data_IF_599495721568
#
_entry.id   IF_599495721568
#
_cell.length_a   1.000
_cell.length_b   1.000
_cell.length_c   1.000
_cell.angle_alpha   90.00
_cell.angle_beta   90.00
_cell.angle_gamma   90.00
#
_symmetry.space_group_name_H-M   'P 1'
#
loop_
_entity.id
_entity.type
_entity.pdbx_description
1 polymer ?
#
# COMPACT_ATOMS: atom_id res chain seq x y z
N UNK A 1 37.66 1.22 41.81
CA UNK A 1 36.69 1.25 40.65
C UNK A 1 37.78 1.10 39.11
N UNK A 2 37.43 0.31 38.47
CA UNK A 2 38.11 0.56 37.33
C UNK A 2 37.81 1.62 36.65
N UNK A 3 38.57 2.32 35.59
CA UNK A 3 37.91 4.05 35.12
C UNK A 3 37.48 2.76 33.43
N UNK A 4 36.52 3.97 33.46
CA UNK A 4 35.99 2.99 31.85
C UNK A 4 36.97 3.93 30.69
N UNK A 5 36.73 3.57 29.79
CA UNK A 5 37.89 4.03 28.55
C UNK A 5 37.50 5.21 27.56
N UNK A 6 38.14 6.54 27.36
CA UNK A 6 37.79 7.90 27.67
C UNK A 6 37.27 7.77 26.36
N UNK A 7 36.64 7.09 25.56
CA UNK A 7 35.52 7.18 24.52
C UNK A 7 34.36 6.76 24.36
N UNK A 8 34.16 5.78 25.69
CA UNK A 8 32.88 5.33 25.81
C UNK A 8 32.19 6.45 26.29
N UNK A 9 31.02 7.38 25.17
CA UNK A 9 29.83 7.87 25.43
C UNK A 9 28.89 7.39 26.27
N UNK A 10 28.74 6.03 26.43
CA UNK A 10 27.46 5.13 27.04
C UNK A 10 28.07 5.16 28.67
N UNK A 11 27.19 6.62 28.85
CA UNK A 11 26.65 7.04 30.43
C UNK A 11 25.55 6.25 30.51
N UNK A 12 25.33 6.29 31.57
CA UNK A 12 23.46 5.83 32.29
C UNK A 12 22.56 7.19 31.47
N UNK A 13 23.23 8.12 31.57
CA UNK A 13 22.53 9.10 31.42
C UNK A 13 22.15 9.35 29.55
N UNK A 14 23.36 8.88 29.04
CA UNK A 14 22.51 9.21 27.26
C UNK A 14 22.08 7.99 26.73
N UNK A 15 21.94 6.90 27.85
CA UNK A 15 20.92 5.47 27.88
C UNK A 15 19.13 6.25 27.33
N UNK A 16 19.47 6.89 28.90
CA UNK A 16 18.21 7.27 29.29
C UNK A 16 17.24 8.43 28.42
N UNK A 17 18.55 9.32 27.52
CA UNK A 17 18.59 10.46 26.76
C UNK A 17 17.85 9.90 25.68
N UNK A 18 18.39 8.81 24.63
CA UNK A 18 18.75 8.24 23.39
C UNK A 18 17.03 7.65 23.57
N UNK A 19 16.22 7.37 24.83
CA UNK A 19 15.16 6.82 24.48
C UNK A 19 13.74 7.51 24.80
N UNK A 20 14.33 8.90 24.87
CA UNK A 20 13.54 10.16 25.31
C UNK A 20 13.32 10.63 26.56
N UNK A 21 13.99 9.70 27.51
CA UNK A 21 13.14 10.06 28.79
C UNK A 21 14.17 11.06 29.52
N UNK A 22 13.75 11.73 30.34
CA UNK A 22 14.49 12.48 31.57
C UNK A 22 14.26 12.17 33.17
N UNK A 23 15.26 11.92 33.76
CA UNK A 23 15.67 11.45 35.10
C UNK A 23 16.12 12.38 35.98
N UNK A 24 15.27 12.56 36.98
CA UNK A 24 15.71 12.90 38.43
C UNK A 24 16.11 12.15 39.18
N UNK A 25 17.86 12.21 39.58
CA UNK A 25 18.25 11.35 40.52
C UNK A 25 18.97 12.05 40.99
N UNK A 26 19.51 11.12 42.16
CA UNK A 26 20.86 12.00 43.21
C UNK A 26 22.04 10.99 42.74
N UNK A 27 21.77 10.45 42.32
CA UNK A 27 23.16 9.61 42.21
C UNK A 27 23.99 9.99 40.47
N UNK A 28 25.03 10.12 40.36
CA UNK A 28 26.13 10.35 39.11
C UNK A 28 26.02 9.21 38.05
N UNK A 29 25.06 10.21 37.30
CA UNK A 29 24.87 8.98 36.28
C UNK A 29 25.51 9.37 35.00
N UNK A 30 26.00 10.81 34.89
CA UNK A 30 26.77 10.92 33.56
C UNK A 30 28.31 10.59 34.30
N UNK A 31 29.02 10.39 33.03
CA UNK A 31 30.29 10.35 33.04
C UNK A 31 30.89 11.69 32.68
N UNK A 32 32.22 12.60 33.70
CA UNK A 32 32.57 13.82 33.67
C UNK A 32 33.70 13.77 32.24
N UNK A 33 33.37 14.29 31.62
CA UNK A 33 34.36 14.45 30.69
C UNK A 33 35.96 14.88 30.81
N UNK A 34 36.03 15.37 31.91
CA UNK A 34 37.67 15.78 32.61
C UNK A 34 37.90 14.82 33.95
N UNK A 35 38.55 14.20 33.46
CA UNK A 35 38.96 13.91 35.39
C UNK A 35 40.22 14.82 35.74
N UNK A 36 39.85 15.70 36.53
CA UNK A 36 40.96 16.14 37.22
C UNK A 36 41.07 16.19 38.36
N UNK A 37 42.71 15.25 39.35
CA UNK A 37 42.78 14.63 40.13
C UNK A 37 44.40 15.71 40.55
N UNK A 38 44.35 15.88 41.71
CA UNK A 38 45.20 16.71 42.08
C UNK A 38 45.98 18.10 40.76
N UNK A 39 45.20 18.51 40.36
CA UNK A 39 45.26 19.21 39.50
C UNK A 39 46.26 18.96 38.02
N UNK A 40 46.27 18.08 38.22
CA UNK A 40 46.47 16.88 36.15
C UNK A 40 44.93 16.34 36.00
N UNK A 41 45.50 17.08 34.42
CA UNK A 41 44.21 16.84 33.68
C UNK A 41 44.71 15.84 32.87
N UNK A 42 44.14 14.29 33.00
CA UNK A 42 44.39 13.03 32.26
C UNK A 42 43.53 12.87 30.66
N UNK A 43 44.17 12.74 30.21
CA UNK A 43 43.30 12.16 28.72
C UNK A 43 44.02 10.91 28.03
N UNK A 44 43.35 10.10 27.77
CA UNK A 44 43.41 8.62 27.28
C UNK A 44 43.04 8.91 25.67
N UNK A 45 44.46 8.28 25.10
CA UNK A 45 44.56 7.97 23.63
C UNK A 45 44.61 6.60 23.30
N UNK A 46 44.84 5.88 22.05
CA UNK A 46 44.96 4.63 21.49
C UNK A 46 44.41 3.79 21.14
N UNK A 47 43.77 2.94 20.44
CA UNK A 47 44.38 2.54 19.02
C UNK A 47 43.54 1.63 18.43
N UNK A 48 43.83 1.23 17.30
CA UNK A 48 42.91 0.34 15.96
C UNK A 48 43.35 -1.29 16.46
N UNK A 49 42.75 -2.18 15.77
CA UNK A 49 43.50 -3.16 15.21
C UNK A 49 42.36 -4.53 14.45
N UNK A 50 42.36 -4.48 13.34
CA UNK A 50 41.80 -5.10 12.45
C UNK A 50 40.35 -6.37 12.35
N UNK A 51 39.69 -6.83 11.65
CA UNK A 51 40.10 -7.12 10.41
C UNK A 51 40.41 -8.74 10.32
N UNK A 52 39.17 -10.00 9.50
CA UNK A 52 38.88 -10.24 8.56
C UNK A 52 38.20 -11.46 8.25
N UNK A 53 36.93 -11.63 7.70
CA UNK A 53 36.75 -12.40 6.42
C UNK A 53 36.63 -13.83 6.66
N UNK A 54 36.25 -14.50 5.36
CA UNK A 54 35.66 -14.76 4.33
C UNK A 54 34.70 -15.83 3.92
N UNK A 55 33.72 -16.35 3.23
CA UNK A 55 33.25 -16.58 2.54
C UNK A 55 33.56 -18.32 1.97
N UNK A 56 32.70 -18.95 1.53
CA UNK A 56 32.53 -19.70 0.32
C UNK A 56 31.35 -20.45 -0.14
N UNK A 57 30.91 -20.36 -1.70
CA UNK A 57 29.38 -20.93 -2.03
C UNK A 57 29.39 -22.22 -3.34
N UNK A 58 28.15 -22.84 -2.98
CA UNK A 58 28.05 -23.36 -4.34
C UNK A 58 26.45 -24.30 -4.31
N UNK A 59 26.06 -24.80 -5.14
CA UNK A 59 25.53 -24.05 -6.42
C UNK A 59 24.14 -24.97 -7.06
N UNK A 60 23.20 -24.27 -7.44
CA UNK A 60 22.16 -25.36 -8.32
C UNK A 60 21.49 -26.29 -8.28
N UNK A 61 20.31 -26.69 -8.90
CA UNK A 61 19.07 -26.30 -10.04
C UNK A 61 18.38 -27.15 -10.62
N UNK A 62 17.36 -26.52 -11.12
CA UNK A 62 16.40 -27.21 -11.87
C UNK A 62 14.91 -27.07 -11.84
N UNK A 63 14.25 -25.92 -12.61
CA UNK A 63 12.93 -26.22 -13.11
C UNK A 63 11.84 -27.47 -13.32
N UNK A 64 10.74 -27.25 -13.34
CA UNK A 64 9.71 -27.66 -13.81
C UNK A 64 8.07 -27.04 -13.89
N UNK A 65 7.43 -27.55 -14.90
CA UNK A 65 6.28 -26.34 -15.24
C UNK A 65 5.38 -27.60 -16.06
N UNK A 66 3.63 -27.10 -15.46
CA UNK A 66 2.72 -27.66 -16.45
C UNK A 66 1.63 -26.35 -16.25
N UNK A 67 1.12 -26.70 -17.46
CA UNK A 67 -0.17 -26.04 -17.80
C UNK A 67 -1.56 -26.72 -17.86
N UNK A 68 -2.06 -26.14 -17.29
CA UNK A 68 -3.97 -26.58 -17.30
C UNK A 68 -5.34 -25.57 -18.11
N UNK A 69 -6.08 -26.25 -18.73
CA UNK A 69 -6.67 -25.68 -19.52
C UNK A 69 -8.07 -25.45 -19.48
N UNK A 70 -8.90 -24.33 -20.18
CA UNK A 70 -10.23 -24.22 -20.92
C UNK A 70 -11.18 -24.58 -19.73
N UNK A 71 -12.39 -23.50 -19.29
CA UNK A 71 -13.55 -23.40 -20.01
C UNK A 71 -14.52 -21.98 -20.01
N UNK A 72 -15.13 -22.07 -21.06
CA UNK A 72 -16.09 -20.87 -21.76
C UNK A 72 -17.58 -21.32 -21.52
N UNK A 73 -18.66 -20.45 -20.86
CA UNK A 73 -19.57 -20.51 -21.31
C UNK A 73 -20.51 -19.63 -22.43
N UNK A 74 -21.81 -19.99 -22.86
CA UNK A 74 -22.13 -19.41 -24.05
C UNK A 74 -22.44 -18.45 -23.33
N UNK A 75 -22.97 -17.21 -23.79
CA UNK A 75 -23.90 -16.19 -23.81
C UNK A 75 -25.04 -15.36 -25.14
N UNK A 76 -26.15 -15.37 -24.76
CA UNK A 76 -27.05 -15.40 -25.32
C UNK A 76 -27.23 -13.40 -25.38
N UNK A 77 -27.31 -12.75 -26.26
CA UNK A 77 -27.21 -11.01 -25.73
C UNK A 77 -27.90 -10.57 -25.21
N UNK A 78 -27.70 -10.45 -23.97
CA UNK A 78 -28.57 -9.33 -22.76
C UNK A 78 -28.30 -8.29 -23.54
N UNK A 79 -29.64 -7.28 -23.76
CA UNK A 79 -29.67 -6.15 -23.88
C UNK A 79 -29.74 -5.43 -22.53
N UNK A 80 -28.17 -4.86 -21.93
CA UNK A 80 -28.12 -4.13 -20.76
C UNK A 80 -28.10 -3.09 -20.76
N UNK A 81 -29.01 -2.15 -20.97
CA UNK A 81 -28.56 -0.70 -21.31
C UNK A 81 -28.14 -0.32 -19.88
N UNK A 82 -26.81 0.38 -19.32
CA UNK A 82 -26.51 0.35 -18.32
C UNK A 82 -26.55 1.80 -18.20
N UNK A 83 -27.25 2.32 -16.57
CA UNK A 83 -27.54 3.74 -16.34
C UNK A 83 -26.73 3.65 -14.40
N UNK A 84 -26.15 2.86 -14.43
CA UNK A 84 -25.26 3.39 -12.94
C UNK A 84 -23.76 3.76 -12.66
N UNK A 85 -23.73 5.15 -12.94
CA UNK A 85 -22.42 5.33 -13.41
C UNK A 85 -21.85 6.18 -11.84
N UNK A 86 -21.86 5.58 -10.71
CA UNK A 86 -21.45 6.00 -9.74
C UNK A 86 -20.14 6.34 -9.74
N UNK A 87 -19.64 7.96 -9.43
CA UNK A 87 -17.95 8.30 -8.48
C UNK A 87 -17.73 7.18 -7.49
N UNK A 88 -18.41 6.69 -6.56
CA UNK A 88 -17.95 6.09 -5.31
C UNK A 88 -18.80 4.84 -5.65
N UNK A 89 -19.17 3.65 -5.32
CA UNK A 89 -19.39 2.63 -5.45
C UNK A 89 -19.84 2.11 -3.85
N UNK A 90 -18.93 2.09 -2.86
CA UNK A 90 -19.38 1.57 -1.73
C UNK A 90 -18.66 2.14 -0.89
N UNK A 91 -19.40 2.46 0.25
CA UNK A 91 -19.16 3.19 1.73
C UNK A 91 -19.99 3.11 2.95
N UNK A 92 -19.90 2.11 3.21
CA UNK A 92 -20.05 1.30 4.13
C UNK A 92 -19.35 1.20 5.57
N UNK A 93 -20.16 0.51 6.50
CA UNK A 93 -19.55 0.32 7.77
C UNK A 93 -20.31 -0.89 8.58
N UNK A 94 -19.54 -2.16 8.59
CA UNK A 94 -20.00 -3.21 9.24
C UNK A 94 -19.59 -3.73 10.30
N UNK A 95 -20.07 -3.91 11.12
CA UNK A 95 -19.28 -4.42 12.79
C UNK A 95 -19.03 -6.31 12.56
N UNK A 96 -17.54 -6.21 12.12
CA UNK A 96 -17.30 -8.10 12.36
C UNK A 96 -17.61 -8.42 13.58
N UNK A 97 -18.37 -9.65 13.70
CA UNK A 97 -18.52 -9.85 15.16
C UNK A 97 -17.31 -10.77 15.73
N UNK A 98 -17.48 -12.00 16.61
CA UNK A 98 -16.06 -12.45 17.58
C UNK A 98 -15.57 -13.06 16.66
N UNK A 99 -16.02 -14.13 15.22
CA UNK A 99 -15.18 -14.82 14.26
C UNK A 99 -14.14 -13.53 13.83
N UNK A 100 -14.16 -12.46 13.48
CA UNK A 100 -13.15 -11.92 12.91
C UNK A 100 -13.01 -11.61 10.92
N UNK A 101 -14.50 -12.15 11.17
CA UNK A 101 -14.56 -12.21 9.52
C UNK A 101 -15.98 -11.75 9.06
N UNK A 102 -16.51 -10.94 7.38
CA UNK A 102 -17.53 -11.58 7.20
C UNK A 102 -17.59 -10.75 5.82
N UNK A 103 -18.05 -11.79 5.34
CA UNK A 103 -18.65 -11.63 3.69
C UNK A 103 -19.38 -10.30 3.64
N UNK A 104 -19.47 -9.83 2.59
CA UNK A 104 -20.57 -9.01 1.79
C UNK A 104 -20.36 -9.20 0.20
N UNK A 105 -21.98 -9.42 0.13
CA UNK A 105 -22.34 -9.65 -1.77
C UNK A 105 -22.59 -8.31 -1.90
N UNK A 106 -21.88 -8.07 -2.88
CA UNK A 106 -22.53 -6.35 -3.77
C UNK A 106 -22.32 -6.73 -5.09
N UNK A 107 -22.81 -5.88 -5.98
CA UNK A 107 -23.43 -6.02 -6.91
C UNK A 107 -22.48 -4.77 -7.85
N UNK A 108 -21.66 -4.84 -8.91
CA UNK A 108 -20.13 -4.12 -9.39
C UNK A 108 -21.35 -3.18 -10.23
N UNK A 109 -20.83 -1.65 -10.24
CA UNK A 109 -21.39 -0.70 -11.01
C UNK A 109 -21.28 -0.75 -12.68
N UNK A 110 -21.77 -0.33 -13.82
CA UNK A 110 -21.71 -0.40 -14.89
C UNK A 110 -20.51 0.52 -15.34
N UNK A 111 -20.31 1.41 -14.59
CA UNK A 111 -18.95 1.53 -15.16
C UNK A 111 -17.08 0.87 -15.13
N UNK A 112 -17.14 0.67 -16.90
CA UNK A 112 -16.17 -0.24 -17.09
C UNK A 112 -14.97 0.41 -16.71
N UNK A 113 -14.18 0.26 -15.19
CA UNK A 113 -13.20 0.77 -14.93
C UNK A 113 -12.40 -0.05 -13.67
N UNK A 114 -11.35 -0.12 -13.29
CA UNK A 114 -10.52 -0.78 -11.96
C UNK A 114 -11.16 0.49 -10.84
N UNK A 115 -12.22 -0.27 -10.07
CA UNK A 115 -12.32 -0.11 -8.77
C UNK A 115 -11.21 -0.36 -8.06
N UNK A 116 -10.40 0.41 -7.10
CA UNK A 116 -9.70 0.80 -5.91
C UNK A 116 -10.48 0.42 -4.40
N UNK A 117 -10.45 -0.56 -3.84
CA UNK A 117 -11.02 -0.68 -2.39
C UNK A 117 -9.98 -0.21 -1.55
N UNK A 118 -10.58 0.34 -0.18
CA UNK A 118 -9.79 0.58 0.95
C UNK A 118 -10.35 0.02 2.20
N UNK A 119 -10.14 -0.18 3.20
CA UNK A 119 -10.86 -0.65 4.26
C UNK A 119 -9.71 -0.69 5.51
N UNK A 120 -10.61 0.10 6.88
CA UNK A 120 -10.12 -0.38 8.42
C UNK A 120 -10.91 -0.53 9.17
N UNK A 121 -10.39 -1.45 10.23
CA UNK A 121 -10.99 -1.81 11.18
C UNK A 121 -10.67 -1.49 12.58
N UNK A 122 -12.05 -0.89 13.63
CA UNK A 122 -11.27 -0.19 14.42
C UNK A 122 -12.07 -1.55 15.95
N UNK A 123 -10.97 -1.57 16.75
CA UNK A 123 -11.15 -2.63 17.87
C UNK A 123 -10.62 -2.30 19.28
N UNK A 124 -10.73 -2.61 20.38
CA UNK A 124 -10.51 -2.39 21.64
C UNK A 124 -8.98 -2.81 22.02
N UNK A 125 -8.63 -3.19 20.43
CA UNK A 125 -7.05 -3.97 20.60
C UNK A 125 -6.19 -2.77 19.55
N UNK A 126 -7.06 -2.26 18.76
CA UNK A 126 -6.74 -0.87 18.23
C UNK A 126 -7.20 -0.49 16.78
N UNK A 127 -6.45 -0.25 16.06
CA UNK A 127 -6.89 0.63 14.50
C UNK A 127 -5.86 -1.00 13.71
N UNK A 128 -6.82 -1.35 12.90
CA UNK A 128 -5.87 -2.23 11.46
C UNK A 128 -6.52 -0.93 10.06
N UNK A 129 -5.45 -1.26 8.99
CA UNK A 129 -6.01 -0.85 7.98
C UNK A 129 -5.62 -1.95 6.98
N UNK A 130 -6.26 -2.44 6.05
CA UNK A 130 -6.13 -3.24 4.95
C UNK A 130 -5.51 -2.94 3.74
N UNK A 131 -4.62 -3.98 2.85
CA UNK A 131 -3.95 -3.47 1.70
C UNK A 131 -5.05 -3.10 0.81
N UNK A 132 -4.63 -2.43 0.26
CA UNK A 132 -5.55 -2.46 -1.29
C UNK A 132 -5.98 -3.49 -2.24
N UNK A 133 -7.15 -3.57 -2.79
CA UNK A 133 -7.32 -4.62 -3.84
C UNK A 133 -8.32 -3.54 -4.89
N UNK A 134 -7.60 -4.24 -5.98
CA UNK A 134 -8.42 -3.71 -7.40
C UNK A 134 -9.41 -4.70 -7.65
N UNK A 135 -10.55 -4.09 -7.95
CA UNK A 135 -11.60 -4.80 -9.05
C UNK A 135 -12.23 -4.19 -10.93
N UNK A 136 -11.74 -5.03 -11.49
CA UNK A 136 -11.48 -4.19 -12.77
C UNK A 136 -12.75 -5.27 -13.47
N UNK A 137 -13.63 -4.02 -13.83
CA UNK A 137 -14.81 -4.33 -14.55
C UNK A 137 -14.44 -4.10 -15.87
N UNK A 138 -14.85 -5.34 -16.93
CA UNK A 138 -14.41 -4.91 -18.43
C UNK A 138 -15.61 -5.61 -18.92
N UNK A 139 -15.97 -4.67 -20.22
CA UNK A 139 -17.28 -5.12 -21.04
C UNK A 139 -16.19 -5.29 -22.40
N UNK A 140 -16.20 -6.70 -23.15
CA UNK A 140 -15.81 -7.23 -24.47
C UNK A 140 -16.28 -5.57 -25.60
N UNK A 141 -17.54 -5.25 -25.64
CA UNK A 141 -18.06 -4.70 -26.19
C UNK A 141 -19.00 -3.46 -25.63
N UNK A 142 -18.16 -2.07 -26.30
CA UNK A 142 -19.33 -0.85 -25.43
C UNK A 142 -19.03 0.08 -26.55
N UNK A 143 -20.16 1.00 -25.92
CA UNK A 143 -20.38 2.30 -26.45
C UNK A 143 -19.79 3.86 -25.57
N UNK A 144 -18.74 4.53 -25.88
CA UNK A 144 -18.81 5.60 -25.00
C UNK A 144 -18.92 7.02 -25.38
N UNK A 145 -19.50 7.86 -24.61
CA UNK A 145 -19.71 9.28 -25.01
C UNK A 145 -18.93 10.54 -24.73
N UNK A 146 -18.04 10.84 -25.71
CA UNK A 146 -17.28 12.33 -25.23
C UNK A 146 -18.11 13.21 -24.98
N UNK A 147 -18.50 13.43 -23.38
CA UNK A 147 -19.39 14.69 -22.94
C UNK A 147 -18.66 16.11 -22.36
N UNK A 148 -18.71 16.74 -22.71
CA UNK A 148 -17.73 18.31 -21.83
C UNK A 148 -18.96 18.06 -20.81
N UNK A 149 -18.37 18.98 -19.33
CA UNK A 149 -18.91 19.38 -17.92
C UNK A 149 -20.02 19.80 -18.07
N UNK A 150 -20.29 20.54 -19.05
CA UNK A 150 -21.18 21.24 -19.18
C UNK A 150 -21.42 21.92 -20.50
N UNK A 151 -22.78 22.53 -21.34
CA UNK A 151 -22.84 22.97 -22.68
C UNK A 151 -23.68 24.49 -22.52
N UNK A 152 -23.24 25.23 -23.43
CA UNK A 152 -24.23 26.51 -23.69
C UNK A 152 -25.41 26.21 -24.37
N UNK A 153 -26.48 26.83 -23.17
CA UNK A 153 -27.94 26.44 -24.06
C UNK A 153 -28.28 27.59 -25.54
N UNK A 154 -28.25 27.11 -26.82
CA UNK A 154 -28.31 27.76 -27.84
C UNK A 154 -26.91 27.95 -28.80
N UNK A 155 -25.97 27.13 -28.36
CA UNK A 155 -24.77 26.81 -29.12
C UNK A 155 -25.24 25.69 -29.61
N UNK A 156 -24.38 25.30 -30.95
CA UNK A 156 -23.88 23.80 -31.35
C UNK A 156 -23.05 23.39 -30.35
N UNK A 157 -23.21 21.90 -30.57
CA UNK A 157 -22.23 20.93 -29.73
C UNK A 157 -22.01 19.95 -30.81
N UNK A 158 -20.69 19.04 -30.71
CA UNK A 158 -20.54 18.08 -31.32
C UNK A 158 -20.10 16.94 -30.70
N UNK A 159 -21.55 16.05 -30.54
CA UNK A 159 -21.64 14.79 -29.25
C UNK A 159 -20.86 13.71 -30.30
N UNK A 160 -19.81 13.02 -29.78
CA UNK A 160 -18.86 11.85 -30.04
C UNK A 160 -19.32 10.88 -29.47
N UNK A 161 -19.68 9.82 -30.08
CA UNK A 161 -19.88 8.40 -29.51
C UNK A 161 -18.85 7.60 -30.25
N UNK A 162 -18.00 6.86 -29.08
CA UNK A 162 -16.90 5.62 -29.65
C UNK A 162 -17.18 4.43 -29.32
N UNK A 163 -17.23 3.27 -30.56
CA UNK A 163 -17.61 1.94 -30.29
C UNK A 163 -16.01 1.04 -29.79
N UNK A 164 -16.22 0.51 -28.85
CA UNK A 164 -15.05 -0.63 -29.00
C UNK A 164 -15.13 -1.58 -28.91
N UNK A 165 -14.63 -2.52 -30.04
CA UNK A 165 -14.95 -3.87 -29.85
C UNK A 165 -13.69 -4.64 -29.74
N UNK A 166 -13.47 -5.62 -28.50
CA UNK A 166 -12.52 -6.53 -28.07
C UNK A 166 -12.60 -7.54 -28.31
N UNK A 167 -13.93 -8.17 -29.14
CA UNK A 167 -14.49 -9.32 -29.31
C UNK A 167 -13.34 -10.19 -30.63
N UNK A 168 -13.15 -11.14 -30.79
CA UNK A 168 -12.00 -11.60 -31.57
C UNK A 168 -13.19 -11.59 -33.05
N UNK A 169 -14.12 -11.44 -32.97
CA UNK A 169 -14.73 -11.49 -34.16
C UNK A 169 -15.29 -10.17 -34.93
N UNK A 170 -15.58 -10.18 -35.97
CA UNK A 170 -16.27 -9.07 -36.89
C UNK A 170 -17.46 -8.98 -36.83
N UNK A 171 -17.89 -7.66 -36.42
CA UNK A 171 -20.09 -7.19 -36.00
C UNK A 171 -19.83 -6.21 -36.58
N UNK A 172 -21.38 -6.25 -37.46
CA UNK A 172 -22.07 -5.40 -38.20
C UNK A 172 -22.53 -4.21 -37.08
N UNK A 173 -22.61 -3.21 -36.61
CA UNK A 173 -22.94 -2.37 -35.71
C UNK A 173 -24.28 -1.26 -36.76
N UNK A 174 -25.50 -1.27 -35.98
CA UNK A 174 -26.18 0.03 -36.12
C UNK A 174 -26.08 1.08 -34.97
N UNK A 175 -26.44 1.86 -35.03
CA UNK A 175 -26.78 2.75 -34.25
C UNK A 175 -27.88 4.12 -34.36
N UNK A 176 -29.08 4.25 -33.90
CA UNK A 176 -30.03 5.34 -33.77
C UNK A 176 -30.23 5.89 -32.67
N UNK A 177 -29.75 7.15 -32.59
CA UNK A 177 -30.29 8.79 -32.09
C UNK A 177 -31.40 8.84 -32.49
N UNK A 178 -32.18 8.61 -31.18
CA UNK A 178 -33.36 8.87 -30.93
C UNK A 178 -33.71 10.27 -29.98
#
# INVERSE_FOLDING_TARGET
>A
MPFPDGNQKDDAHTVFQNVGMKIATNLVIRVPTCLKYRGREYHQDHGYSYDNSLVVSSMESSSGSTAGTNNSPDDSPIETVRTFFPETWIWDLLEVGKSGTKDMSVTVPDTITTWETEAFCLSSQGFGLAPRKEITVFQPFFLELSLPYSIIRGEHFELKATVFNYLTSCIMVTHVFT
#
